data_IF_724754109675
#
_entry.id   IF_724754109675
#
_cell.length_a   1.000
_cell.length_b   1.000
_cell.length_c   1.000
_cell.angle_alpha   90.00
_cell.angle_beta   90.00
_cell.angle_gamma   90.00
#
_symmetry.space_group_name_H-M   'P 1'
#
loop_
_entity.id
_entity.type
_entity.pdbx_description
1 polymer ?
#
# COMPACT_ATOMS: atom_id res chain seq x y z
N UNK A 1 -9.82 -12.46 -23.65
CA UNK A 1 -9.27 -11.05 -23.25
C UNK A 1 -8.56 -11.09 -25.01
N UNK A 2 -8.56 -9.89 -25.80
CA UNK A 2 -7.97 -9.91 -26.22
C UNK A 2 -6.02 -9.68 -26.08
N UNK A 3 -5.31 -10.43 -26.53
CA UNK A 3 -3.53 -10.13 -26.58
C UNK A 3 -3.33 -8.99 -26.81
N UNK A 4 -3.83 -8.26 -27.48
CA UNK A 4 -3.59 -6.45 -27.97
C UNK A 4 -3.96 -6.22 -26.60
N UNK A 5 -4.39 -6.29 -25.70
CA UNK A 5 -5.20 -4.89 -24.90
C UNK A 5 -4.09 -5.11 -23.76
N UNK A 6 -4.01 -6.59 -23.43
CA UNK A 6 -2.97 -7.03 -22.32
C UNK A 6 -1.32 -6.41 -22.85
N UNK A 7 -1.12 -6.77 -23.91
CA UNK A 7 0.24 -6.34 -24.17
C UNK A 7 0.11 -4.14 -24.54
N UNK A 8 -1.03 -4.03 -24.53
CA UNK A 8 -0.99 -2.35 -24.53
C UNK A 8 -0.88 -1.83 -23.10
N UNK A 9 -1.46 -2.90 -22.06
CA UNK A 9 -1.61 -2.35 -20.61
C UNK A 9 -0.47 -2.41 -20.29
N UNK A 10 0.82 -3.50 -20.78
CA UNK A 10 2.23 -3.40 -20.12
C UNK A 10 2.79 -2.26 -21.05
N UNK A 11 2.65 -1.83 -21.93
CA UNK A 11 3.28 -0.69 -22.60
C UNK A 11 3.11 0.98 -21.59
N UNK A 12 1.46 0.83 -21.63
CA UNK A 12 1.02 1.68 -20.97
C UNK A 12 1.57 1.63 -19.28
N UNK A 13 1.55 1.21 -18.94
CA UNK A 13 2.31 0.42 -17.39
C UNK A 13 3.85 1.02 -16.77
N UNK A 14 4.59 0.92 -18.44
CA UNK A 14 5.80 0.84 -18.09
C UNK A 14 6.18 2.43 -18.54
N UNK A 15 5.25 3.26 -19.46
CA UNK A 15 4.94 4.57 -19.48
C UNK A 15 4.91 5.26 -18.16
N UNK A 16 4.09 4.36 -17.40
CA UNK A 16 3.71 4.99 -16.17
C UNK A 16 4.91 5.13 -15.18
N UNK A 17 5.73 4.08 -15.32
CA UNK A 17 6.70 3.98 -14.54
C UNK A 17 8.04 5.19 -14.80
N UNK A 18 7.98 5.25 -16.37
CA UNK A 18 9.08 6.31 -16.31
C UNK A 18 8.64 7.27 -15.73
N UNK A 19 7.45 7.94 -15.77
CA UNK A 19 6.67 9.26 -15.59
C UNK A 19 6.96 9.20 -13.68
N UNK A 20 6.97 7.84 -13.21
CA UNK A 20 7.26 7.79 -11.63
C UNK A 20 8.42 8.13 -11.52
N UNK A 21 9.99 7.44 -12.00
CA UNK A 21 10.91 7.95 -11.95
C UNK A 21 11.55 9.13 -12.45
N UNK A 22 10.84 9.65 -13.09
CA UNK A 22 11.10 11.26 -13.15
C UNK A 22 10.47 12.28 -12.17
N UNK A 23 9.06 12.17 -12.37
CA UNK A 23 8.43 12.86 -11.18
C UNK A 23 9.28 12.90 -9.81
N UNK A 24 10.18 11.71 -9.71
CA UNK A 24 10.98 11.35 -7.71
C UNK A 24 12.22 12.01 -8.11
N UNK A 25 12.77 12.23 -9.52
CA UNK A 25 13.58 12.78 -9.39
C UNK A 25 14.18 14.24 -9.47
N UNK A 26 12.84 15.22 -9.73
CA UNK A 26 12.75 16.28 -10.36
C UNK A 26 11.76 17.17 -9.63
N UNK A 27 11.12 16.00 -8.93
CA UNK A 27 10.22 16.56 -7.75
C UNK A 27 9.02 17.43 -8.38
N UNK A 28 8.65 17.19 -9.74
CA UNK A 28 7.53 17.46 -10.24
C UNK A 28 5.98 16.82 -10.41
N UNK A 29 5.20 17.05 -9.62
CA UNK A 29 3.67 16.69 -9.02
C UNK A 29 3.17 16.21 -10.52
N UNK A 30 3.35 17.15 -11.68
CA UNK A 30 2.76 16.85 -12.63
C UNK A 30 3.64 15.48 -13.43
N UNK A 31 4.56 14.91 -13.31
CA UNK A 31 4.86 13.35 -13.55
C UNK A 31 4.08 12.67 -12.80
N UNK A 32 4.22 12.94 -11.45
CA UNK A 32 2.98 11.93 -10.44
C UNK A 32 1.78 11.67 -10.99
N UNK A 33 0.96 12.52 -11.48
CA UNK A 33 -0.22 12.88 -12.36
C UNK A 33 -0.35 11.88 -13.44
N UNK A 34 1.04 12.02 -14.33
CA UNK A 34 1.17 11.59 -15.30
C UNK A 34 1.07 10.12 -15.49
N UNK A 35 2.09 9.52 -14.33
CA UNK A 35 2.01 7.93 -14.13
C UNK A 35 1.18 8.09 -13.27
N UNK A 36 0.11 8.35 -12.48
CA UNK A 36 -1.48 8.06 -11.74
C UNK A 36 -2.21 7.44 -12.99
N UNK A 37 -2.21 8.49 -13.75
CA UNK A 37 -3.34 8.41 -15.24
C UNK A 37 -2.57 6.84 -16.43
N UNK A 38 -1.17 7.13 -16.08
CA UNK A 38 -0.56 5.54 -16.85
C UNK A 38 -0.94 4.41 -16.28
N UNK A 39 -0.91 4.23 -14.82
CA UNK A 39 -1.33 3.31 -14.18
C UNK A 39 -2.62 3.14 -14.23
N UNK A 40 -3.69 3.85 -14.16
CA UNK A 40 -5.19 3.61 -14.21
C UNK A 40 -5.63 3.06 -15.66
N UNK A 41 -4.80 3.71 -16.70
CA UNK A 41 -5.52 3.19 -18.06
C UNK A 41 -5.01 1.63 -18.30
N UNK A 42 -3.58 1.42 -17.33
CA UNK A 42 -3.18 0.00 -17.24
C UNK A 42 -4.30 -0.97 -16.43
N UNK A 43 -4.93 -0.53 -15.45
CA UNK A 43 -5.66 -0.99 -14.87
C UNK A 43 -7.20 -1.80 -15.37
N UNK A 44 -7.60 -0.86 -16.35
CA UNK A 44 -8.80 -0.20 -17.14
C UNK A 44 -8.88 -1.54 -18.63
N UNK A 45 -7.26 -1.45 -18.64
CA UNK A 45 -7.19 -2.42 -20.19
C UNK A 45 -6.77 -3.80 -19.68
N UNK A 46 -6.02 -4.20 -18.60
CA UNK A 46 -5.84 -5.65 -17.66
C UNK A 46 -6.17 -5.00 -16.88
N UNK A 47 -7.29 -5.87 -16.10
CA UNK A 47 -7.58 -5.85 -14.25
C UNK A 47 -6.61 -6.51 -13.36
N UNK A 48 -6.23 -7.82 -14.65
CA UNK A 48 -4.92 -8.82 -13.27
C UNK A 48 -4.18 -8.32 -13.81
N UNK A 49 -3.61 -7.20 -14.22
CA UNK A 49 -2.25 -6.40 -13.76
C UNK A 49 -2.16 -5.65 -13.01
N UNK A 50 -1.72 -6.73 -11.53
CA UNK A 50 -1.40 -6.23 -10.29
C UNK A 50 -0.59 -5.33 -9.97
N UNK A 51 0.44 -5.69 -10.71
CA UNK A 51 1.67 -4.57 -10.57
C UNK A 51 1.41 -2.67 -10.42
N UNK A 52 0.60 -2.64 -11.89
CA UNK A 52 -0.61 -1.32 -12.15
C UNK A 52 -0.97 -0.77 -10.72
N UNK A 53 -2.25 -1.68 -10.21
CA UNK A 53 -2.65 -1.24 -9.25
C UNK A 53 -1.88 -1.35 -8.20
N UNK A 54 -0.68 -1.65 -7.86
CA UNK A 54 -0.05 -1.67 -6.29
C UNK A 54 0.80 -0.41 -6.97
N UNK A 55 1.62 -0.27 -7.58
CA UNK A 55 2.73 0.68 -7.97
C UNK A 55 2.04 2.46 -7.63
N UNK A 56 0.16 2.20 -8.56
CA UNK A 56 -0.96 3.65 -8.17
C UNK A 56 -0.95 3.63 -6.88
N UNK A 57 -1.25 2.32 -5.89
CA UNK A 57 -1.55 2.45 -4.58
C UNK A 57 -0.06 3.09 -3.70
N UNK A 58 1.22 2.67 -4.00
CA UNK A 58 2.22 3.26 -4.11
C UNK A 58 2.44 4.67 -4.11
N UNK A 59 1.91 5.14 -5.13
CA UNK A 59 2.55 6.50 -5.58
C UNK A 59 1.76 7.35 -5.07
N UNK A 60 0.02 7.31 -4.73
CA UNK A 60 -0.53 8.18 -4.24
C UNK A 60 0.15 8.18 -2.77
N UNK A 61 0.21 7.11 -2.04
CA UNK A 61 0.69 6.98 -0.31
C UNK A 61 1.99 7.86 -0.12
N UNK A 62 2.96 7.73 -0.97
CA UNK A 62 4.29 8.04 -1.05
C UNK A 62 5.05 9.18 -1.32
N UNK A 63 4.34 9.49 -2.45
CA UNK A 63 4.39 10.90 -3.34
C UNK A 63 3.63 11.58 -3.17
N UNK A 64 2.17 11.79 -3.34
CA UNK A 64 1.76 12.60 -3.29
C UNK A 64 0.38 12.70 -2.30
N UNK A 65 0.64 12.09 -0.82
CA UNK A 65 -0.09 12.03 0.64
C UNK A 65 -1.32 11.60 0.29
N UNK A 66 -1.77 11.03 -1.02
CA UNK A 66 -3.19 10.75 -1.02
C UNK A 66 -3.54 9.33 -0.78
N UNK A 67 -3.41 9.15 0.98
CA UNK A 67 -3.69 8.14 1.73
C UNK A 67 -5.10 7.15 1.44
N UNK A 68 -6.22 8.02 1.01
CA UNK A 68 -7.77 7.26 1.10
C UNK A 68 -8.03 6.32 -0.50
N UNK A 69 -6.71 6.85 -1.42
CA UNK A 69 -6.83 6.44 -2.91
C UNK A 69 -5.94 5.33 -2.78
N UNK A 70 -4.42 5.63 -1.80
CA UNK A 70 -3.95 4.26 -1.62
C UNK A 70 -4.34 3.43 -1.15
N UNK A 71 -5.43 3.39 -0.21
CA UNK A 71 -5.92 2.26 0.84
C UNK A 71 -7.11 1.65 -0.12
N UNK A 72 -7.91 2.61 -1.00
CA UNK A 72 -8.85 1.38 -1.87
C UNK A 72 -7.67 0.70 -2.60
N UNK A 73 -6.43 0.92 -3.63
CA UNK A 73 -6.23 0.16 -4.12
C UNK A 73 -5.58 -0.87 -3.72
N UNK A 74 -4.65 -0.68 -2.27
CA UNK A 74 -4.45 -2.16 -1.42
C UNK A 74 -5.63 -2.89 -1.37
N UNK A 75 -6.35 -2.16 -0.92
CA UNK A 75 -7.85 -3.16 -0.33
C UNK A 75 -8.16 -4.11 -1.99
N UNK A 76 -8.35 -3.06 -2.94
CA UNK A 76 -8.55 -4.02 -3.90
C UNK A 76 -7.68 -5.01 -4.52
N UNK A 77 -6.60 -4.86 -4.07
CA UNK A 77 -5.53 -6.64 -4.16
C UNK A 77 -5.64 -7.15 -3.07
N UNK A 78 -6.00 -6.95 -1.95
CA UNK A 78 -6.24 -8.29 -0.70
C UNK A 78 -7.41 -8.20 -0.63
N UNK A 79 -8.52 -7.69 -1.77
CA UNK A 79 -10.01 -8.58 -2.02
C UNK A 79 -9.66 -9.80 -2.62
N UNK A 80 -8.71 -9.45 -4.20
CA UNK A 80 -8.58 -10.57 -4.69
C UNK A 80 -7.93 -11.64 -4.21
N UNK A 81 -6.60 -11.18 -3.45
CA UNK A 81 -5.64 -12.41 -3.22
C UNK A 81 -5.10 -11.55 -1.84
N UNK A 82 -5.86 -11.96 -0.68
CA UNK A 82 -5.37 -12.29 0.49
C UNK A 82 -4.25 -11.79 1.19
N UNK A 83 -3.64 -12.67 0.37
CA UNK A 83 -2.01 -13.41 1.10
C UNK A 83 -1.09 -12.36 -0.12
N UNK A 84 -1.36 -11.56 -0.89
CA UNK A 84 -0.14 -10.55 -1.34
C UNK A 84 0.19 -9.95 -0.84
N UNK A 85 1.46 -10.28 -0.06
CA UNK A 85 2.56 -9.05 0.51
C UNK A 85 3.12 -7.83 0.30
N UNK A 86 2.88 -8.16 -1.02
CA UNK A 86 3.17 -6.09 -1.39
C UNK A 86 2.13 -5.33 -0.84
N UNK A 87 0.89 -5.93 -1.12
CA UNK A 87 -0.40 -5.02 -0.80
C UNK A 87 -0.44 -4.82 0.82
N UNK A 88 -0.12 -6.30 1.85
CA UNK A 88 -0.17 -6.18 3.20
C UNK A 88 0.88 -5.42 3.65
N UNK A 89 2.19 -5.23 3.22
CA UNK A 89 3.33 -4.41 3.60
C UNK A 89 2.78 -2.87 3.10
N UNK A 90 2.69 -2.66 2.55
CA UNK A 90 2.38 -1.35 1.61
C UNK A 90 0.92 -0.91 2.35
N UNK A 91 -0.26 -1.36 2.30
CA UNK A 91 -1.56 -1.00 3.25
C UNK A 91 -1.36 -0.66 4.74
N UNK A 92 0.33 -2.29 5.39
CA UNK A 92 -0.52 -2.04 7.08
C UNK A 92 0.77 -0.43 7.04
N UNK A 93 1.65 0.02 6.19
CA UNK A 93 2.21 1.32 6.24
C UNK A 93 1.31 2.18 5.99
N UNK A 94 0.90 2.77 5.17
CA UNK A 94 -0.27 3.46 4.95
C UNK A 94 -1.18 3.95 6.18
N UNK A 95 -1.84 2.56 6.87
CA UNK A 95 -2.58 2.56 7.97
C UNK A 95 -1.75 3.18 9.00
N UNK A 96 -0.83 2.77 8.94
CA UNK A 96 0.24 3.16 9.83
C UNK A 96 0.08 4.74 10.61
N UNK A 97 0.92 5.39 8.92
CA UNK A 97 0.93 6.88 8.82
C UNK A 97 -0.48 7.70 9.16
N UNK A 98 -1.60 6.59 8.99
CA UNK A 98 -2.80 7.66 8.86
C UNK A 98 -3.36 7.33 10.34
N UNK A 99 -2.73 6.56 11.70
CA UNK A 99 -3.29 6.17 12.71
C UNK A 99 -4.38 5.50 12.72
N UNK A 100 -4.14 4.30 12.02
CA UNK A 100 -5.51 3.69 12.20
C UNK A 100 -4.54 2.02 12.80
N UNK A 101 -3.70 2.32 13.63
CA UNK A 101 -3.27 1.20 14.88
C UNK A 101 -3.37 -0.42 14.25
N UNK A 102 -4.67 -0.42 14.72
CA UNK A 102 -5.19 -1.77 14.87
C UNK A 102 -5.27 -2.69 13.29
N UNK A 103 -5.76 -1.64 12.56
CA UNK A 103 -5.24 -2.68 11.02
C UNK A 103 -4.26 -2.51 10.82
N UNK A 104 -3.41 -1.18 11.05
CA UNK A 104 -1.85 -2.18 10.46
C UNK A 104 -1.23 -2.82 10.84
N UNK A 105 -1.28 -2.88 12.78
CA UNK A 105 -0.92 -4.07 13.31
C UNK A 105 -1.27 -5.27 12.65
N UNK A 106 -2.85 -5.70 12.36
CA UNK A 106 -3.19 -6.84 11.69
C UNK A 106 -2.18 -7.40 10.20
N UNK A 107 -2.34 -6.14 9.33
CA UNK A 107 -1.79 -6.29 7.84
C UNK A 107 -0.30 -6.43 8.21
N UNK A 108 1.00 -5.99 8.97
CA UNK A 108 1.92 -6.47 9.20
C UNK A 108 2.22 -7.40 9.77
N UNK A 109 1.69 -7.76 10.60
CA UNK A 109 1.68 -9.36 10.96
C UNK A 109 1.31 -10.74 10.17
N UNK A 110 0.30 -10.43 9.30
CA UNK A 110 0.36 -11.27 8.43
C UNK A 110 1.15 -11.44 7.54
N UNK A 111 1.48 -10.22 6.94
CA UNK A 111 3.21 -9.83 6.45
C UNK A 111 3.99 -10.85 6.81
N UNK A 112 4.36 -10.51 8.27
CA UNK A 112 5.86 -10.88 8.54
C UNK A 112 5.09 -12.71 9.31
N UNK A 113 4.16 -13.29 8.99
CA UNK A 113 3.83 -14.52 9.28
C UNK A 113 4.13 -15.61 7.69
N UNK A 114 4.40 -14.82 6.18
CA UNK A 114 4.41 -15.40 5.29
C UNK A 114 5.32 -16.34 5.14
N UNK A 115 5.52 -17.35 4.41
CA UNK A 115 6.56 -18.14 4.30
C UNK A 115 7.62 -17.73 3.16
N UNK A 116 7.02 -17.03 2.28
CA UNK A 116 7.73 -16.31 0.75
C UNK A 116 8.04 -15.24 0.91
N UNK A 117 8.38 -14.48 2.36
CA UNK A 117 7.94 -12.76 2.56
C UNK A 117 9.87 -12.74 1.86
N UNK A 118 9.78 -11.10 1.63
CA UNK A 118 11.43 -10.86 1.76
C UNK A 118 11.69 -10.83 3.37
N UNK A 119 12.83 -11.28 3.33
CA UNK A 119 13.69 -11.04 4.97
C UNK A 119 13.36 -10.27 5.53
N UNK A 120 14.20 -9.20 4.81
CA UNK A 120 14.69 -7.48 5.22
C UNK A 120 13.21 -7.19 5.58
N UNK A 121 12.22 -7.00 4.43
CA UNK A 121 10.88 -6.13 4.93
C UNK A 121 10.19 -7.36 6.27
N UNK A 122 10.28 -8.18 6.22
CA UNK A 122 9.64 -9.09 7.46
C UNK A 122 10.63 -8.28 8.88
N UNK A 123 11.52 -8.51 8.92
CA UNK A 123 12.05 -7.86 10.16
C UNK A 123 11.81 -6.76 10.04
N UNK A 124 11.54 -5.52 9.14
CA UNK A 124 10.96 -4.11 9.45
C UNK A 124 9.39 -4.29 10.09
N UNK A 125 8.98 -5.52 9.23
CA UNK A 125 7.17 -5.29 9.40
C UNK A 125 6.82 -5.73 10.99
N UNK A 126 8.02 -6.66 11.28
CA UNK A 126 7.73 -7.00 12.44
C UNK A 126 8.10 -6.11 14.10
N UNK A 127 9.20 -5.29 13.76
CA UNK A 127 9.42 -4.34 14.03
C UNK A 127 8.23 -3.13 14.58
N UNK A 128 7.93 -2.65 13.80
CA UNK A 128 6.49 -1.97 13.51
C UNK A 128 5.01 -2.85 14.32
N UNK A 129 5.22 -3.46 13.65
CA UNK A 129 3.79 -4.37 14.79
C UNK A 129 4.59 -4.47 16.15
N UNK A 130 5.52 -4.41 16.77
CA UNK A 130 5.89 -4.37 17.90
C UNK A 130 5.47 -3.63 18.58
N UNK A 131 5.66 -2.13 18.24
CA UNK A 131 5.57 -1.11 18.42
C UNK A 131 4.27 -0.45 18.59
N UNK A 132 3.61 -1.21 17.47
CA UNK A 132 1.76 -0.79 17.32
C UNK A 132 0.87 -1.79 18.22
N UNK A 133 1.69 -3.11 18.94
CA UNK A 133 1.35 -3.52 20.12
C UNK A 133 1.32 -2.71 21.51
N UNK A 134 2.23 -1.82 21.63
CA UNK A 134 2.62 -1.48 22.86
C UNK A 134 2.02 -0.52 22.77
N UNK A 135 1.72 0.60 21.90
CA UNK A 135 1.07 1.79 21.48
C UNK A 135 -0.75 1.30 22.18
N UNK A 136 -1.25 0.53 21.69
CA UNK A 136 -2.45 -0.25 21.63
C UNK A 136 -2.80 -0.35 23.18
N UNK A 137 -1.74 -1.44 23.46
CA UNK A 137 -2.12 -1.61 25.21
C UNK A 137 -2.05 -0.39 26.29
N UNK A 138 -1.33 0.72 25.73
CA UNK A 138 -1.10 2.05 26.40
C UNK A 138 -2.47 2.47 26.24
N UNK A 139 -2.75 2.78 25.17
CA UNK A 139 -4.01 3.25 24.39
C UNK A 139 -5.63 2.71 25.71
N UNK A 140 -5.42 1.34 25.84
CA UNK A 140 -6.10 0.86 26.46
C UNK A 140 -6.27 1.07 28.11
N UNK A 141 -5.07 0.34 28.72
CA UNK A 141 -4.79 0.78 29.87
C UNK A 141 -5.23 2.99 30.55
N UNK A 142 -5.02 3.42 29.76
CA UNK A 142 -5.31 5.07 29.35
C UNK A 142 -7.16 5.35 29.33
N UNK A 143 -7.41 4.32 29.00
CA UNK A 143 -9.16 4.46 28.64
C UNK A 143 -10.00 3.41 29.95
N UNK A 144 -9.36 2.57 29.70
CA UNK A 144 -10.10 2.03 31.71
C UNK A 144 -9.92 2.95 32.23
N UNK A 145 -8.52 3.40 33.12
CA UNK A 145 -8.39 4.88 34.26
C UNK A 145 -9.19 5.93 34.20
N UNK A 146 -9.45 5.88 32.61
CA UNK A 146 -10.89 7.00 32.50
C UNK A 146 -11.72 7.11 33.58
N UNK A 147 -12.33 6.03 32.84
CA UNK A 147 -14.08 5.28 33.26
C UNK A 147 -13.98 4.81 34.52
N UNK A 148 -12.44 4.24 35.20
CA UNK A 148 -12.65 4.03 36.56
C UNK A 148 -12.66 5.23 37.36
N UNK A 149 -12.93 6.80 36.89
CA UNK A 149 -12.33 7.40 37.46
C UNK A 149 -13.82 8.45 37.66
N UNK A 150 -15.13 7.77 37.26
CA UNK A 150 -16.04 8.64 37.38
C UNK A 150 -17.01 7.82 38.20
#
# INVERSE_FOLDING_TARGET
MSWWRVFRARVVYMRGSLHRYFGNRAGFRREHENAVRCFSRAVELDPDLRAARLDRGILFWREMDRVPEALADFTALLAADPTYGPALLNRGLALQAAGRFAEALADLEAYGQMPARDPEYAVYAQRIARTLREVLSDQGEAGEAEDAGK
#
